data_IF_452909346054
#
_entry.id   IF_452909346054
#
_cell.length_a   1.000
_cell.length_b   1.000
_cell.length_c   1.000
_cell.angle_alpha   90.00
_cell.angle_beta   90.00
_cell.angle_gamma   90.00
#
_symmetry.space_group_name_H-M   'P 1'
#
loop_
_entity.id
_entity.type
_entity.pdbx_description
1 polymer ?
#
# COMPACT_ATOMS: atom_id res chain seq x y z
N UNK A 1 75.66 31.34 -35.08
CA UNK A 1 75.76 30.71 -34.03
C UNK A 1 73.59 31.12 -33.51
N UNK A 2 73.07 30.53 -33.62
CA UNK A 2 71.65 30.85 -32.88
C UNK A 2 71.13 29.61 -31.72
N UNK A 3 71.01 30.06 -30.62
CA UNK A 3 70.62 29.20 -29.83
C UNK A 3 69.38 29.41 -29.81
N UNK A 4 68.66 28.30 -30.09
CA UNK A 4 66.90 27.83 -29.92
C UNK A 4 67.06 27.46 -28.88
N UNK A 5 66.02 28.59 -27.63
CA UNK A 5 65.96 27.85 -26.75
C UNK A 5 64.98 26.75 -26.58
N UNK A 6 64.71 25.65 -26.52
CA UNK A 6 63.23 24.77 -26.28
C UNK A 6 62.93 25.01 -24.93
N UNK A 7 61.74 25.88 -24.66
CA UNK A 7 61.03 25.65 -23.70
C UNK A 7 60.13 24.55 -23.60
N UNK A 8 60.28 23.45 -22.26
CA UNK A 8 59.48 22.50 -22.10
C UNK A 8 58.10 22.27 -22.19
N UNK A 9 56.86 22.00 -22.79
CA UNK A 9 55.59 22.08 -22.34
C UNK A 9 55.29 21.22 -21.09
N UNK A 10 55.18 21.62 -20.12
CA UNK A 10 54.49 20.61 -19.08
C UNK A 10 53.30 19.93 -19.29
N UNK A 11 52.70 18.77 -19.13
CA UNK A 11 51.90 18.29 -18.72
C UNK A 11 51.09 17.90 -17.64
N UNK A 12 49.85 19.05 -17.53
CA UNK A 12 48.76 18.67 -16.91
C UNK A 12 47.86 18.91 -16.72
N UNK A 13 47.02 17.63 -17.19
CA UNK A 13 45.65 17.15 -17.36
C UNK A 13 45.50 15.83 -17.44
N UNK A 14 46.28 14.98 -16.28
CA UNK A 14 45.68 13.63 -15.88
C UNK A 14 45.39 13.68 -14.27
N UNK A 15 45.67 14.39 -13.53
CA UNK A 15 45.64 14.50 -12.06
C UNK A 15 43.49 14.58 -12.12
N UNK A 16 43.22 15.55 -12.26
CA UNK A 16 41.73 16.03 -11.94
C UNK A 16 40.71 14.84 -12.75
N UNK A 17 40.41 14.20 -13.59
CA UNK A 17 40.36 13.39 -14.08
C UNK A 17 39.94 12.15 -13.15
N UNK A 18 41.10 11.94 -12.55
CA UNK A 18 41.41 10.76 -11.35
C UNK A 18 40.47 10.96 -10.04
N UNK A 19 40.62 12.33 -9.42
CA UNK A 19 40.01 12.51 -8.48
C UNK A 19 38.45 12.95 -8.65
N UNK A 20 37.73 13.29 -9.59
CA UNK A 20 36.46 13.47 -9.90
C UNK A 20 35.91 12.03 -9.96
N UNK A 21 36.18 10.98 -10.42
CA UNK A 21 35.91 9.31 -10.50
C UNK A 21 36.05 8.70 -9.39
N UNK A 22 37.04 9.08 -8.25
CA UNK A 22 36.94 8.59 -7.09
C UNK A 22 35.67 9.26 -6.24
N UNK A 23 35.51 10.41 -6.19
CA UNK A 23 34.25 10.96 -5.54
C UNK A 23 33.01 10.60 -5.96
N UNK A 24 32.84 10.35 -7.10
CA UNK A 24 31.84 9.88 -7.59
C UNK A 24 31.46 8.58 -7.19
N UNK A 25 32.42 7.45 -7.10
CA UNK A 25 32.72 6.66 -6.40
C UNK A 25 32.08 6.36 -5.07
N UNK A 26 32.47 7.09 -4.35
CA UNK A 26 32.02 7.71 -2.94
C UNK A 26 30.91 8.33 -2.52
N UNK A 27 30.48 9.13 -3.17
CA UNK A 27 28.78 9.13 -3.84
C UNK A 27 28.14 8.34 -4.05
N UNK A 28 28.17 7.53 -4.97
CA UNK A 28 27.59 6.00 -5.05
C UNK A 28 27.57 5.09 -3.63
N UNK A 29 28.73 5.13 -3.03
CA UNK A 29 28.71 4.18 -1.69
C UNK A 29 27.79 4.32 -0.79
N UNK A 30 27.49 6.13 -0.53
CA UNK A 30 26.97 6.76 0.47
C UNK A 30 25.85 6.20 0.17
N UNK A 31 25.50 6.75 -1.03
CA UNK A 31 23.83 6.15 -1.83
C UNK A 31 23.38 4.86 -0.96
N UNK A 32 24.49 3.76 -1.79
CA UNK A 32 23.77 2.62 -1.28
C UNK A 32 23.76 2.09 0.01
N UNK A 33 24.79 2.77 0.87
CA UNK A 33 24.31 2.57 2.14
C UNK A 33 23.53 3.59 2.14
N UNK A 34 23.02 4.59 2.34
CA UNK A 34 21.93 5.52 2.66
C UNK A 34 20.50 3.99 2.66
N UNK A 35 19.64 3.99 1.05
CA UNK A 35 18.91 3.03 1.08
C UNK A 35 19.38 1.73 1.09
N UNK A 36 20.12 1.00 2.01
CA UNK A 36 20.44 -0.12 2.67
C UNK A 36 19.87 -0.01 3.99
N UNK A 37 20.12 0.89 4.75
CA UNK A 37 19.78 1.93 6.00
C UNK A 37 18.27 1.73 5.73
N UNK A 38 17.47 2.34 5.01
CA UNK A 38 15.75 2.78 4.94
C UNK A 38 15.73 1.16 4.62
N UNK A 39 16.20 0.58 4.12
CA UNK A 39 15.55 -0.88 3.83
C UNK A 39 15.62 -1.96 5.00
N UNK A 40 16.67 -1.62 5.69
CA UNK A 40 16.43 -2.56 7.07
C UNK A 40 15.14 -2.05 8.26
N UNK A 41 14.81 -0.39 8.23
CA UNK A 41 13.86 -0.01 8.58
C UNK A 41 12.37 -0.81 8.27
N UNK A 42 12.42 -0.62 6.42
CA UNK A 42 11.29 -1.40 5.87
C UNK A 42 10.88 -2.51 6.18
N UNK A 43 12.20 -3.75 6.56
CA UNK A 43 12.06 -4.86 6.18
C UNK A 43 11.29 -5.26 7.89
N UNK A 44 11.73 -4.21 9.23
CA UNK A 44 11.23 -4.69 10.51
C UNK A 44 9.38 -3.81 10.23
N UNK A 45 9.35 -2.36 9.62
CA UNK A 45 8.31 -2.33 9.50
C UNK A 45 7.30 -3.23 8.35
N UNK A 46 7.90 -4.30 7.40
CA UNK A 46 7.20 -5.48 7.10
C UNK A 46 6.71 -6.51 7.53
N UNK A 47 7.40 -7.09 8.82
CA UNK A 47 7.14 -7.73 9.69
C UNK A 47 5.80 -7.10 10.48
N UNK A 48 5.92 -5.83 10.70
CA UNK A 48 4.98 -5.10 11.46
C UNK A 48 3.22 -5.40 10.70
N UNK A 49 3.44 -5.30 9.37
CA UNK A 49 2.28 -5.48 8.64
C UNK A 49 1.71 -6.75 8.42
N UNK A 50 3.11 -7.63 8.20
CA UNK A 50 2.20 -8.72 8.32
C UNK A 50 1.81 -9.52 9.60
N UNK A 51 2.16 -9.27 10.40
CA UNK A 51 1.88 -9.39 11.97
C UNK A 51 -0.17 -8.81 11.92
N UNK A 52 -0.05 -7.89 11.43
CA UNK A 52 -1.78 -7.10 11.45
C UNK A 52 -2.12 -8.16 10.34
N UNK A 53 -1.91 -8.32 9.72
CA UNK A 53 -2.57 -9.13 8.16
C UNK A 53 -3.08 -10.73 9.17
N UNK A 54 -2.14 -11.18 9.98
CA UNK A 54 -2.57 -12.27 10.65
C UNK A 54 -3.69 -12.21 11.16
N UNK A 55 -3.15 -11.23 12.30
CA UNK A 55 -4.18 -10.68 13.68
C UNK A 55 -5.75 -10.59 12.72
N UNK A 56 -5.91 -9.68 11.57
CA UNK A 56 -7.06 -9.21 11.00
C UNK A 56 -7.51 -10.59 9.86
N UNK A 57 -6.89 -11.58 9.92
CA UNK A 57 -7.19 -12.62 9.16
C UNK A 57 -7.67 -13.87 9.78
N UNK A 58 -7.36 -13.32 10.87
CA UNK A 58 -7.96 -14.28 12.24
C UNK A 58 -9.45 -13.96 12.61
N UNK A 59 -9.60 -12.55 12.11
CA UNK A 59 -11.04 -12.07 12.41
C UNK A 59 -10.79 -11.21 13.72
N UNK A 60 -9.45 -11.26 14.68
CA UNK A 60 -9.35 -10.56 15.55
C UNK A 60 -9.46 -9.01 15.16
N UNK A 61 -10.08 -7.83 15.91
CA UNK A 61 -10.83 -6.68 15.95
C UNK A 61 -9.18 -6.24 16.03
N UNK A 62 -8.93 -5.06 15.75
CA UNK A 62 -7.29 -4.15 15.79
C UNK A 62 -7.87 -3.02 15.80
N UNK A 63 -7.08 -2.29 16.45
CA UNK A 63 -7.42 -0.70 16.70
C UNK A 63 -6.94 0.01 15.67
N UNK A 64 -7.88 0.91 15.29
CA UNK A 64 -7.31 1.78 13.91
C UNK A 64 -5.90 2.67 13.86
N UNK A 65 -5.48 2.89 15.41
CA UNK A 65 -4.21 3.23 15.44
C UNK A 65 -2.78 2.92 15.01
N UNK A 66 -3.47 1.28 15.08
CA UNK A 66 -2.02 0.58 14.89
C UNK A 66 -1.94 0.59 13.50
N UNK A 67 -2.68 0.84 12.67
CA UNK A 67 -2.79 1.02 11.06
C UNK A 67 -2.15 2.33 10.55
N UNK A 68 -2.76 3.12 11.63
CA UNK A 68 -2.50 4.95 11.32
C UNK A 68 -0.59 5.14 11.63
N UNK A 69 -0.22 4.77 13.07
CA UNK A 69 0.74 4.62 13.70
C UNK A 69 2.02 3.66 12.10
N UNK A 70 1.71 2.50 11.56
CA UNK A 70 2.32 2.07 10.43
C UNK A 70 2.06 2.38 9.08
N UNK A 71 1.09 3.35 9.02
CA UNK A 71 1.16 3.92 8.00
C UNK A 71 2.21 4.85 7.64
N UNK A 72 1.95 6.02 9.07
CA UNK A 72 2.79 7.21 9.04
C UNK A 72 4.47 6.44 8.92
N UNK A 73 4.64 5.86 9.87
CA UNK A 73 6.17 5.48 9.73
C UNK A 73 6.70 4.64 8.17
N UNK A 74 5.98 3.96 7.60
CA UNK A 74 5.80 3.84 6.06
C UNK A 74 6.44 4.85 5.31
N UNK A 75 5.19 6.38 5.66
CA UNK A 75 5.65 7.93 5.03
C UNK A 75 6.78 8.29 5.43
N UNK A 76 6.81 8.06 6.39
CA UNK A 76 8.87 8.64 7.33
C UNK A 76 9.63 7.62 6.43
N UNK A 77 9.64 6.14 5.99
CA UNK A 77 10.55 5.86 5.35
C UNK A 77 10.45 6.72 3.67
N UNK A 78 9.79 6.89 3.58
CA UNK A 78 9.15 7.29 2.16
C UNK A 78 10.43 8.62 2.01
N UNK A 79 10.01 9.66 2.85
CA UNK A 79 10.20 10.75 3.04
C UNK A 79 12.08 10.89 2.72
N UNK A 80 12.48 9.84 3.70
CA UNK A 80 13.85 9.37 3.69
C UNK A 80 14.78 8.68 2.02
N UNK A 81 14.15 7.83 1.69
CA UNK A 81 14.27 7.69 -0.03
C UNK A 81 14.22 8.72 -0.76
N UNK A 82 12.87 9.71 -0.52
CA UNK A 82 12.98 10.95 -1.36
C UNK A 82 14.50 12.01 -1.17
N UNK A 83 14.88 11.91 -0.06
CA UNK A 83 16.27 12.66 0.43
C UNK A 83 17.54 12.00 -0.39
N UNK A 84 17.32 11.24 -0.86
CA UNK A 84 18.43 10.40 -1.03
C UNK A 84 18.91 10.82 -2.66
N UNK A 85 20.30 11.30 -2.90
CA UNK A 85 20.43 11.67 -3.92
C UNK A 85 21.22 10.46 -4.55
N UNK A 86 20.89 10.36 -5.43
CA UNK A 86 21.51 8.87 -6.06
C UNK A 86 21.33 8.92 -7.81
N UNK A 87 22.52 8.15 -8.69
CA UNK A 87 22.55 8.31 -9.96
C UNK A 87 22.46 6.51 -10.32
N UNK A 88 22.64 6.42 -11.64
CA UNK A 88 22.99 4.93 -11.93
C UNK A 88 22.28 3.90 -10.91
N UNK A 89 22.87 2.71 -10.72
CA UNK A 89 22.49 1.41 -10.49
C UNK A 89 21.87 2.20 -8.55
N UNK A 90 22.61 2.97 -7.74
CA UNK A 90 21.79 2.94 -6.49
C UNK A 90 20.79 3.95 -6.58
N UNK A 91 20.50 4.73 -7.83
CA UNK A 91 19.14 5.24 -8.12
C UNK A 91 17.96 4.09 -7.97
N UNK A 92 18.11 3.18 -9.23
CA UNK A 92 17.36 1.52 -9.00
C UNK A 92 16.89 1.34 -8.40
N UNK A 93 17.88 1.08 -7.05
CA UNK A 93 18.01 0.59 -5.71
C UNK A 93 16.67 1.34 -5.38
N UNK A 94 17.37 2.64 -5.09
CA UNK A 94 16.00 3.52 -4.02
C UNK A 94 14.62 3.55 -4.52
N UNK A 95 14.62 3.20 -6.02
CA UNK A 95 13.05 3.03 -6.68
C UNK A 95 12.65 1.61 -6.41
N UNK A 96 13.27 0.62 -6.52
CA UNK A 96 12.87 -0.38 -6.04
C UNK A 96 12.48 -0.36 -4.85
N UNK A 97 13.06 0.13 -3.58
CA UNK A 97 12.92 0.09 -2.26
C UNK A 97 11.63 1.56 -2.20
N UNK A 98 11.13 2.33 -2.78
CA UNK A 98 9.85 3.36 -2.96
C UNK A 98 8.97 2.26 -3.20
N UNK A 99 8.73 1.35 -4.38
CA UNK A 99 7.77 0.62 -4.68
C UNK A 99 7.23 -0.81 -3.62
N UNK A 100 8.68 -0.83 -2.86
CA UNK A 100 8.06 -1.80 -1.78
C UNK A 100 7.29 -1.18 -1.07
N UNK A 101 7.74 -0.13 -0.52
CA UNK A 101 7.57 0.76 0.67
C UNK A 101 6.00 1.04 0.51
N UNK A 102 5.40 1.27 -1.13
CA UNK A 102 4.27 1.59 -1.01
C UNK A 102 3.22 0.46 -1.71
N UNK A 103 3.96 -0.48 -1.92
CA UNK A 103 2.99 -2.05 -1.70
C UNK A 103 2.40 -2.34 -0.29
N UNK A 104 3.68 -2.06 0.73
CA UNK A 104 3.55 -1.91 2.03
C UNK A 104 1.94 -1.61 2.84
N UNK A 105 2.04 0.03 2.36
CA UNK A 105 1.21 1.07 2.31
C UNK A 105 -0.31 0.49 1.75
N UNK A 106 -0.29 -0.10 0.46
CA UNK A 106 -1.52 -0.49 0.17
C UNK A 106 -2.03 -1.54 0.48
N UNK A 107 -1.15 -2.55 1.34
CA UNK A 107 -1.41 -3.69 2.23
C UNK A 107 -2.24 -3.01 3.49
N UNK A 108 -1.64 -2.32 4.11
CA UNK A 108 -2.32 -2.10 5.48
C UNK A 108 -3.64 -1.11 5.22
N UNK A 109 -3.98 -0.34 3.95
CA UNK A 109 -5.43 0.68 3.62
C UNK A 109 -6.31 -1.13 3.65
N UNK A 110 -5.98 -2.11 2.75
CA UNK A 110 -6.70 -3.05 2.50
C UNK A 110 -7.02 -3.93 3.56
N UNK A 111 -6.38 -4.03 4.64
CA UNK A 111 -6.57 -4.15 6.01
C UNK A 111 -7.16 -4.02 6.93
N UNK A 112 -6.89 -2.67 7.03
CA UNK A 112 -7.70 -1.62 7.72
C UNK A 112 -9.26 -1.18 7.25
N UNK A 113 -9.34 -1.66 6.19
CA UNK A 113 -10.99 -1.72 5.48
C UNK A 113 -11.64 -2.99 5.07
N UNK A 114 -10.75 -4.15 5.36
CA UNK A 114 -11.54 -5.39 5.75
C UNK A 114 -11.76 -5.40 7.62
N UNK A 115 -10.61 -4.46 8.62
CA UNK A 115 -10.96 -4.84 9.97
C UNK A 115 -12.03 -3.93 10.33
N UNK A 116 -12.33 -2.93 9.56
CA UNK A 116 -13.20 -2.22 9.50
C UNK A 116 -15.26 -2.89 9.12
N UNK A 117 -14.66 -4.18 7.69
CA UNK A 117 -15.44 -4.38 7.35
C UNK A 117 -15.24 -5.89 7.28
N UNK A 118 -15.50 -6.69 7.89
CA UNK A 118 -14.55 -8.41 7.80
C UNK A 118 -15.70 -8.73 6.68
N UNK A 119 -16.49 -8.65 6.62
CA UNK A 119 -17.45 -9.54 5.39
C UNK A 119 -17.02 -8.64 3.99
N UNK A 120 -16.23 -7.68 3.78
CA UNK A 120 -15.91 -7.44 2.24
C UNK A 120 -15.81 -8.13 0.99
N UNK A 121 -15.04 -9.64 1.85
CA UNK A 121 -14.26 -10.52 0.77
C UNK A 121 -15.39 -11.30 0.75
N UNK A 122 -16.46 -11.36 1.56
CA UNK A 122 -17.21 -12.65 1.74
C UNK A 122 -18.23 -12.64 0.47
N UNK A 123 -18.47 -11.59 -0.08
CA UNK A 123 -19.52 -11.10 -1.53
C UNK A 123 -19.24 -12.07 -2.28
N UNK A 124 -18.15 -12.84 -2.79
CA UNK A 124 -18.45 -14.27 -3.54
C UNK A 124 -18.74 -15.33 -2.73
N UNK A 125 -18.25 -15.28 -1.65
CA UNK A 125 -18.53 -16.51 -0.76
C UNK A 125 -19.93 -17.30 0.13
N UNK A 126 -21.21 -17.76 -0.52
CA UNK A 126 -22.04 -18.10 -0.21
C UNK A 126 -23.01 -17.01 0.65
N UNK A 127 -23.71 -17.09 -0.91
CA UNK A 127 -25.28 -16.32 -0.57
C UNK A 127 -26.07 -18.00 -0.28
N UNK A 128 -25.99 -17.59 1.31
CA UNK A 128 -26.80 -19.01 2.20
C UNK A 128 -28.44 -18.43 1.27
N UNK A 129 -29.08 -18.79 0.39
CA UNK A 129 -30.30 -18.92 0.22
C UNK A 129 -30.86 -19.98 1.00
N UNK A 130 -31.21 -19.20 2.28
CA UNK A 130 -32.55 -19.77 3.64
C UNK A 130 -33.70 -20.11 2.32
N UNK A 131 -33.70 -21.21 1.75
CA UNK A 131 -34.97 -21.77 0.90
C UNK A 131 -35.60 -22.59 2.16
N UNK A 132 -35.91 -21.82 3.33
CA UNK A 132 -37.27 -22.10 3.86
C UNK A 132 -38.40 -23.99 2.68
N UNK A 133 -37.24 -25.01 3.07
CA UNK A 133 -38.40 -26.00 2.56
C UNK A 133 -39.63 -26.32 3.71
N UNK A 134 -40.56 -26.09 2.77
CA UNK A 134 -42.17 -26.59 3.13
C UNK A 134 -41.83 -27.77 3.80
N UNK A 135 -41.90 -27.95 5.03
CA UNK A 135 -42.44 -29.29 5.52
C UNK A 135 -43.72 -29.69 5.12
N UNK A 136 -43.95 -30.41 4.01
CA UNK A 136 -45.25 -31.21 3.60
C UNK A 136 -45.27 -32.06 4.50
N UNK A 137 -45.38 -32.02 5.67
CA UNK A 137 -45.38 -33.20 6.62
C UNK A 137 -46.96 -33.23 7.05
N UNK A 138 -47.80 -33.76 6.42
CA UNK A 138 -49.22 -33.92 6.45
C UNK A 138 -50.09 -34.08 7.91
N UNK A 139 -50.91 -33.56 8.38
CA UNK A 139 -52.28 -34.37 9.19
C UNK A 139 -52.33 -32.96 9.59
N UNK A 140 -53.96 -33.03 9.79
CA UNK A 140 -55.10 -32.72 10.50
C UNK A 140 -55.54 -31.19 9.61
N UNK A 141 -56.95 -31.11 9.36
CA UNK A 141 -57.97 -30.55 8.49
C UNK A 141 -58.36 -29.28 10.18
N UNK A 142 -57.72 -28.24 10.00
CA UNK A 142 -58.54 -27.31 10.64
C UNK A 142 -59.18 -25.99 9.48
N UNK A 143 -59.93 -25.35 8.88
CA UNK A 143 -60.49 -24.43 8.51
C UNK A 143 -60.36 -22.92 9.14
N UNK A 144 -60.06 -22.13 8.69
CA UNK A 144 -60.72 -19.91 8.69
C UNK A 144 -60.60 -19.95 8.10
N UNK A 145 -61.43 -18.27 7.72
CA UNK A 145 -61.85 -18.14 6.31
C UNK A 145 -61.23 -17.10 5.49
N UNK A 146 -61.57 -16.66 3.88
CA UNK A 146 -61.02 -15.87 3.42
C UNK A 146 -61.37 -14.48 3.84
N UNK A 147 -60.40 -13.90 3.53
CA UNK A 147 -60.94 -12.15 3.01
C UNK A 147 -59.98 -11.59 1.92
N UNK A 148 -60.83 -11.57 1.12
CA UNK A 148 -60.97 -10.29 0.24
C UNK A 148 -59.54 -9.94 -0.84
N UNK A 149 -59.60 -10.19 -1.95
CA UNK A 149 -58.05 -9.11 -2.60
C UNK A 149 -59.08 -7.49 -2.59
N UNK A 150 -57.86 -6.80 -2.03
CA UNK A 150 -58.67 -5.13 -2.40
C UNK A 150 -57.47 -4.65 -2.59
N UNK A 151 -57.15 -4.51 -4.28
CA UNK A 151 -56.12 -3.78 -4.59
C UNK A 151 -56.54 -2.27 -3.94
N UNK A 152 -55.35 -1.43 -3.56
CA UNK A 152 -55.35 -0.08 -3.60
C UNK A 152 -54.16 0.58 -4.27
N UNK A 153 -54.30 1.54 -4.74
CA UNK A 153 -53.16 2.03 -5.71
C UNK A 153 -51.66 2.89 -5.09
N UNK A 154 -50.38 2.55 -5.58
CA UNK A 154 -49.31 3.47 -5.54
C UNK A 154 -50.03 4.86 -4.99
N UNK A 155 -49.57 5.38 -3.84
CA UNK A 155 -49.32 7.02 -3.78
C UNK A 155 -47.72 7.40 -3.89
N UNK A 156 -47.23 8.01 -5.56
CA UNK A 156 -45.86 8.45 -5.31
C UNK A 156 -46.27 9.55 -4.97
N UNK A 157 -45.70 10.10 -3.77
CA UNK A 157 -45.60 11.50 -3.21
C UNK A 157 -44.16 11.35 -2.90
N UNK A 158 -43.14 12.07 -3.91
CA UNK A 158 -41.94 12.37 -4.22
C UNK A 158 -41.83 13.86 -5.07
N UNK A 159 -42.47 14.75 -4.47
CA UNK A 159 -41.95 15.93 -5.35
C UNK A 159 -42.42 17.24 -4.51
N UNK A 160 -41.79 18.49 -4.62
CA UNK A 160 -41.56 19.95 -4.02
C UNK A 160 -41.15 19.62 -2.43
N UNK A 161 -39.98 19.91 -2.64
CA UNK A 161 -39.50 20.98 -1.36
C UNK A 161 -38.99 21.95 -2.81
N UNK A 162 -39.37 23.33 -2.88
CA UNK A 162 -39.03 24.87 -3.19
C UNK A 162 -40.00 25.95 -2.25
N UNK A 163 -38.96 26.57 -1.96
CA UNK A 163 -39.25 27.80 -1.11
C UNK A 163 -39.13 27.98 0.28
#
# INVERSE_FOLDING_TARGET
MGLGVSTPKAPSANNDNKVEEMKESEEMSKAFEAVAGVRKEVDKLSERVAALEVVVNSGTKVANEEFDVSAELLMRELLKLDGIEAEGEAKLQRKAEVRRVQNFHDTLDKLKTRNSNPFIDKHNAVKVATNWETFDSGMGSLTAPPPTSSSTNVTRDWERFDD
#
